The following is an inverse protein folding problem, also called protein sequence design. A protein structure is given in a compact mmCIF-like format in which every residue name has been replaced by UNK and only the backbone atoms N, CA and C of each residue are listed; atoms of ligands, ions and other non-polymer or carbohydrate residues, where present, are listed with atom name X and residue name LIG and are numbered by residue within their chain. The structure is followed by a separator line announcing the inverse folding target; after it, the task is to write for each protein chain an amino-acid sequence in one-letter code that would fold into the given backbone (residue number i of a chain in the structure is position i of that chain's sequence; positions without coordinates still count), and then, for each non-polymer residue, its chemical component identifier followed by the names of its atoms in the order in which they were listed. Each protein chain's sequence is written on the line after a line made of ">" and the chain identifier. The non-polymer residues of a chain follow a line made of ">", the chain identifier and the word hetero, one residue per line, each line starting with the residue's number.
data_IF_067620621340
#
_entry.id   IF_067620621340
#
_cell.length_a   1.000
_cell.length_b   1.000
_cell.length_c   1.000
_cell.angle_alpha   90.00
_cell.angle_beta   90.00
_cell.angle_gamma   90.00
#
_symmetry.space_group_name_H-M   'P 1'
#
loop_
_entity.id
_entity.type
_entity.pdbx_description
1 polymer ?
#
# COMPACT_ATOMS: atom_id res chain seq x y z
N UNK A 1 -27.27 -1.51 -9.56
CA UNK A 1 -27.03 -3.29 -8.76
C UNK A 1 -26.13 -3.24 -7.32
N UNK A 2 -26.78 -4.09 -6.78
CA UNK A 2 -26.24 -4.26 -5.24
C UNK A 2 -24.72 -5.21 -5.42
N UNK A 3 -23.95 -4.53 -4.91
CA UNK A 3 -22.96 -5.61 -4.80
C UNK A 3 -22.74 -7.48 -4.14
N UNK A 4 -23.84 -7.20 -3.31
CA UNK A 4 -24.56 -8.31 -2.58
C UNK A 4 -25.49 -9.10 -2.73
N UNK A 5 -26.22 -8.71 -4.17
CA UNK A 5 -26.95 -9.43 -4.58
C UNK A 5 -25.79 -10.43 -6.42
N UNK A 6 -26.80 -11.62 -6.47
CA UNK A 6 -26.02 -12.75 -7.61
C UNK A 6 -25.16 -13.56 -6.77
N UNK A 7 -24.12 -13.89 -6.87
CA UNK A 7 -22.88 -15.06 -6.13
C UNK A 7 -22.94 -14.85 -5.22
N UNK A 8 -22.65 -13.61 -4.40
CA UNK A 8 -22.83 -13.59 -2.94
C UNK A 8 -24.17 -14.17 -2.13
N UNK A 9 -25.48 -13.98 -3.28
CA UNK A 9 -26.50 -14.29 -2.27
C UNK A 9 -26.91 -15.50 -2.20
N UNK A 10 -26.41 -16.09 -3.82
CA UNK A 10 -26.12 -17.26 -4.06
C UNK A 10 -25.83 -18.46 -3.00
N UNK A 11 -24.49 -17.60 -2.17
CA UNK A 11 -24.00 -18.63 -1.14
C UNK A 11 -24.36 -18.37 -0.38
N UNK A 12 -24.31 -17.19 0.34
CA UNK A 12 -24.90 -16.95 1.97
C UNK A 12 -26.46 -17.17 2.21
N UNK A 13 -27.54 -17.51 1.17
CA UNK A 13 -28.76 -17.41 0.98
C UNK A 13 -29.21 -15.78 1.35
N UNK A 14 -30.90 -15.34 0.52
CA UNK A 14 -31.34 -14.55 0.77
C UNK A 14 -31.40 -13.88 2.19
N UNK A 15 -32.06 -14.47 3.40
CA UNK A 15 -31.90 -14.49 4.91
C UNK A 15 -30.43 -13.76 5.23
N UNK A 16 -29.60 -14.39 4.97
CA UNK A 16 -27.88 -13.75 5.13
C UNK A 16 -27.85 -12.47 4.77
N UNK A 17 -28.14 -12.06 3.39
CA UNK A 17 -28.43 -10.93 3.05
C UNK A 17 -28.71 -9.79 3.37
N UNK A 18 -30.21 -10.33 3.31
CA UNK A 18 -31.37 -8.93 4.50
C UNK A 18 -30.31 -9.01 5.57
N UNK A 19 -29.59 -9.33 6.68
CA UNK A 19 -29.67 -9.31 7.34
C UNK A 19 -28.02 -8.28 7.67
N UNK A 20 -27.45 -8.55 6.65
CA UNK A 20 -25.91 -7.83 5.94
C UNK A 20 -26.16 -6.08 5.78
N UNK A 21 -27.29 -6.22 5.29
CA UNK A 21 -27.78 -5.08 4.38
C UNK A 21 -28.25 -4.23 5.88
N UNK A 22 -28.54 -5.15 6.59
CA UNK A 22 -29.35 -3.82 8.40
C UNK A 22 -28.38 -3.74 8.89
N UNK A 23 -27.12 -4.18 8.71
CA UNK A 23 -25.99 -3.94 9.50
C UNK A 23 -25.62 -5.03 10.81
N UNK A 24 -26.41 -6.45 10.36
CA UNK A 24 -26.11 -7.02 11.91
C UNK A 24 -25.01 -7.95 11.28
N UNK A 25 -24.47 -8.37 12.15
CA UNK A 25 -23.52 -9.61 11.47
C UNK A 25 -24.20 -11.15 11.24
N UNK A 26 -23.38 -12.24 10.32
CA UNK A 26 -24.46 -13.41 10.50
C UNK A 26 -23.28 -14.65 10.82
N UNK A 27 -23.39 -15.38 11.25
CA UNK A 27 -22.24 -16.13 11.68
C UNK A 27 -22.34 -17.54 10.90
N UNK A 28 -21.56 -17.98 9.93
CA UNK A 28 -21.34 -18.79 9.10
C UNK A 28 -21.14 -20.14 10.13
N UNK A 29 -21.73 -20.88 10.26
CA UNK A 29 -21.17 -22.25 11.27
C UNK A 29 -20.67 -22.26 12.17
N UNK A 30 -21.33 -21.18 12.87
CA UNK A 30 -21.07 -20.99 14.13
C UNK A 30 -19.37 -20.56 14.29
N UNK A 31 -18.24 -20.95 13.35
CA UNK A 31 -17.18 -20.84 13.09
C UNK A 31 -16.35 -18.98 13.01
N UNK A 32 -17.19 -18.66 12.00
CA UNK A 32 -17.31 -17.23 11.62
C UNK A 32 -18.01 -16.56 11.55
N UNK A 33 -17.68 -15.09 12.15
CA UNK A 33 -18.48 -14.24 11.57
C UNK A 33 -18.79 -13.00 10.84
N UNK A 34 -19.49 -12.66 9.68
CA UNK A 34 -19.10 -11.98 8.96
C UNK A 34 -19.94 -10.50 8.62
N UNK A 35 -19.44 -9.55 8.69
CA UNK A 35 -20.18 -8.27 9.01
C UNK A 35 -20.22 -7.31 7.55
N UNK A 36 -20.73 -6.79 7.29
CA UNK A 36 -20.68 -5.54 5.83
C UNK A 36 -20.25 -4.60 6.12
N UNK A 37 -19.07 -4.35 5.46
CA UNK A 37 -18.74 -3.05 5.68
C UNK A 37 -18.88 -2.27 4.58
N UNK A 38 -19.05 -0.88 4.55
CA UNK A 38 -19.32 -0.26 3.38
C UNK A 38 -19.04 0.96 3.59
N UNK A 39 -18.66 1.56 2.62
CA UNK A 39 -17.88 3.32 2.55
C UNK A 39 -18.86 4.30 3.28
N UNK A 40 -20.52 4.48 3.66
CA UNK A 40 -21.17 4.76 4.41
C UNK A 40 -20.78 4.82 5.49
N UNK A 41 -19.92 4.05 5.81
CA UNK A 41 -19.67 4.46 7.62
C UNK A 41 -18.01 4.54 7.52
N UNK A 42 -17.61 5.75 8.10
CA UNK A 42 -15.94 5.48 7.94
C UNK A 42 -15.17 4.35 8.93
N UNK A 43 -14.90 3.35 8.86
CA UNK A 43 -14.26 2.29 9.11
C UNK A 43 -12.89 2.51 9.17
N UNK A 44 -11.87 2.54 9.99
CA UNK A 44 -10.79 2.73 10.09
C UNK A 44 -10.12 1.73 10.77
N UNK A 45 -10.85 0.67 11.21
CA UNK A 45 -10.31 -0.60 11.90
C UNK A 45 -11.46 -1.49 11.95
N UNK A 46 -10.57 -2.81 11.72
CA UNK A 46 -11.11 -4.23 11.87
C UNK A 46 -10.03 -5.04 12.35
N UNK A 47 -10.53 -6.05 12.68
CA UNK A 47 -9.83 -7.28 13.03
C UNK A 47 -10.25 -8.35 12.55
N UNK A 48 -9.02 -8.82 11.67
CA UNK A 48 -9.20 -9.83 11.19
C UNK A 48 -9.21 -9.82 9.15
N UNK A 49 -9.59 -10.82 8.21
CA UNK A 49 -9.04 -10.91 6.78
C UNK A 49 -10.03 -9.66 6.76
N UNK A 50 -10.09 -9.40 5.44
CA UNK A 50 -11.63 -8.78 4.88
C UNK A 50 -11.30 -9.21 3.19
N UNK A 51 -12.82 -9.56 2.72
CA UNK A 51 -12.96 -9.86 1.58
C UNK A 51 -13.34 -8.52 0.69
N UNK A 52 -12.66 -8.14 -0.22
CA UNK A 52 -12.83 -6.80 -1.46
C UNK A 52 -13.58 -7.05 -2.64
N UNK A 53 -15.03 -7.06 -2.87
CA UNK A 53 -15.61 -7.41 -4.03
C UNK A 53 -16.03 -6.52 -4.61
N UNK A 54 -15.35 -6.46 -5.99
CA UNK A 54 -15.04 -5.33 -7.12
C UNK A 54 -14.52 -3.81 -6.71
N UNK A 55 -13.61 -3.71 -5.92
CA UNK A 55 -12.98 -2.90 -5.71
C UNK A 55 -12.52 -1.92 -6.70
N UNK A 56 -12.46 -0.58 -5.98
CA UNK A 56 -11.53 0.51 -6.93
C UNK A 56 -10.74 0.76 -5.92
N UNK A 57 -9.60 1.70 -6.72
CA UNK A 57 -8.25 2.26 -5.96
C UNK A 57 -8.36 2.69 -4.69
N UNK A 58 -9.64 3.54 -4.61
CA UNK A 58 -10.36 4.38 -3.15
C UNK A 58 -10.53 2.95 -2.20
N UNK A 59 -11.04 2.23 -2.34
CA UNK A 59 -11.54 1.38 -0.71
C UNK A 59 -10.51 0.58 -1.04
N UNK A 60 -9.66 -0.38 -1.89
CA UNK A 60 -8.34 -0.35 -1.78
C UNK A 60 -7.29 0.32 -1.23
N UNK A 61 -6.99 1.86 -1.11
CA UNK A 61 -6.44 2.39 -0.60
C UNK A 61 -6.20 2.49 1.26
N UNK A 62 -8.22 2.54 1.00
CA UNK A 62 -8.95 2.46 2.39
C UNK A 62 -8.67 1.51 3.16
N UNK A 63 -8.38 0.12 2.45
CA UNK A 63 -8.55 -0.92 3.51
C UNK A 63 -6.84 -1.35 3.88
N UNK A 64 -5.91 -1.29 2.85
CA UNK A 64 -4.61 -0.78 3.17
C UNK A 64 -4.17 0.01 4.36
N UNK A 65 -4.52 0.88 4.38
CA UNK A 65 -4.93 2.03 5.69
C UNK A 65 -5.50 1.46 6.77
N UNK A 66 -5.86 0.72 7.11
CA UNK A 66 -7.38 0.02 8.53
C UNK A 66 -6.25 -0.81 9.07
N UNK A 67 -6.61 -0.31 10.28
CA UNK A 67 -5.43 -0.97 11.00
C UNK A 67 -6.40 -2.16 11.66
N UNK A 68 -5.72 -3.76 11.78
CA UNK A 68 -5.83 -4.94 12.53
C UNK A 68 -6.16 -5.36 11.31
N UNK A 69 -6.84 -5.49 10.13
CA UNK A 69 -6.66 -6.21 9.08
C UNK A 69 -5.05 -7.19 8.85
N UNK A 70 -5.61 -8.59 8.88
CA UNK A 70 -4.70 -9.63 8.59
C UNK A 70 -4.64 -10.14 7.37
N UNK A 71 -5.60 -9.88 6.49
CA UNK A 71 -5.26 -10.60 5.39
C UNK A 71 -6.40 -9.83 4.57
N UNK A 72 -6.09 -9.94 3.34
CA UNK A 72 -7.34 -9.33 1.97
C UNK A 72 -7.22 -10.29 0.80
N UNK A 73 -8.54 -10.44 0.60
CA UNK A 73 -8.40 -10.83 -0.36
C UNK A 73 -9.95 -10.48 -1.68
N UNK A 74 -9.16 -10.20 -2.55
CA UNK A 74 -9.79 -9.00 -3.81
C UNK A 74 -10.45 -9.87 -4.59
N UNK A 75 -11.57 -9.35 -5.16
CA UNK A 75 -12.43 -9.97 -6.03
C UNK A 75 -12.79 -9.04 -7.03
N UNK A 76 -11.72 -8.88 -8.34
CA UNK A 76 -11.51 -7.83 -8.93
C UNK A 76 -12.92 -7.66 -9.67
N UNK A 77 -12.96 -6.15 -10.81
CA UNK A 77 -14.12 -6.66 -11.89
C UNK A 77 -13.22 -7.03 -12.87
N UNK A 78 -12.19 -6.12 -12.67
CA UNK A 78 -11.20 -5.70 -13.72
C UNK A 78 -9.85 -5.54 -13.24
N UNK A 79 -8.95 -6.92 -13.52
CA UNK A 79 -7.42 -6.58 -13.02
C UNK A 79 -6.76 -5.55 -13.74
N UNK A 80 -6.80 -5.52 -14.56
CA UNK A 80 -6.19 -3.38 -14.71
C UNK A 80 -6.89 -2.56 -13.80
N UNK A 81 -7.64 -2.85 -12.61
CA UNK A 81 -8.05 -1.82 -11.68
C UNK A 81 -7.45 -1.79 -10.30
N UNK A 82 -7.04 -3.11 -10.46
CA UNK A 82 -6.11 -3.49 -9.36
C UNK A 82 -4.76 -3.50 -9.39
N UNK A 83 -4.23 -3.71 -10.34
CA UNK A 83 -2.82 -4.23 -10.64
C UNK A 83 -1.97 -2.95 -9.74
N UNK A 84 -2.25 -2.36 -9.63
CA UNK A 84 -1.34 -1.23 -8.93
C UNK A 84 -1.31 -2.20 -7.26
N UNK A 85 -2.61 -2.48 -6.87
CA UNK A 85 -2.82 -3.48 -4.86
C UNK A 85 -1.57 -4.78 -5.67
N UNK A 86 -1.71 -5.38 -6.65
CA UNK A 86 -1.39 -6.37 -6.92
C UNK A 86 0.08 -6.62 -6.90
N UNK A 87 0.96 -5.56 -7.40
CA UNK A 87 2.40 -4.97 -7.81
C UNK A 87 2.43 -4.43 -5.87
N UNK A 88 1.87 -3.61 -5.61
CA UNK A 88 2.08 -3.48 -3.88
C UNK A 88 2.20 -4.68 -2.79
N UNK A 89 1.28 -5.59 -3.25
CA UNK A 89 1.29 -7.10 -1.80
C UNK A 89 2.04 -8.09 -2.88
N UNK A 90 2.65 -8.05 -4.00
CA UNK A 90 2.73 -9.05 -4.76
C UNK A 90 1.68 -10.65 -4.78
N UNK A 91 0.46 -9.74 -5.03
CA UNK A 91 -1.03 -10.94 -4.77
C UNK A 91 -0.81 -12.12 -5.35
N UNK A 92 -1.15 -12.79 -4.57
CA UNK A 92 -1.26 -14.40 -5.40
C UNK A 92 -2.75 -14.79 -5.36
N UNK A 93 -2.35 -14.96 -7.20
CA UNK A 93 -4.19 -15.56 -7.43
C UNK A 93 -4.49 -16.60 -6.73
N UNK A 94 -5.83 -16.62 -6.33
CA UNK A 94 -6.00 -18.38 -5.97
C UNK A 94 -6.49 -19.19 -6.87
N UNK A 95 -5.71 -20.20 -7.09
CA UNK A 95 -6.21 -21.38 -7.79
C UNK A 95 -5.43 -21.51 -9.39
N UNK A 96 -4.37 -20.31 -9.45
CA UNK A 96 -3.82 -20.28 -10.69
C UNK A 96 -2.40 -21.46 -10.37
N UNK A 97 -2.25 -22.17 -11.39
CA UNK A 97 -0.98 -23.04 -11.38
C UNK A 97 0.21 -22.35 -11.75
N UNK A 98 1.56 -22.68 -10.66
CA UNK A 98 2.51 -21.67 -10.50
C UNK A 98 2.76 -20.81 -9.71
N UNK A 99 2.05 -20.47 -9.05
CA UNK A 99 2.06 -19.37 -7.75
C UNK A 99 3.14 -19.89 -6.90
N UNK A 100 4.59 -19.86 -6.93
CA UNK A 100 5.28 -20.00 -5.74
C UNK A 100 5.20 -18.36 -5.80
N UNK A 101 5.94 -18.33 -3.47
CA UNK A 101 5.74 -16.63 -2.92
C UNK A 101 7.04 -16.13 -4.01
N UNK A 102 7.28 -15.54 -4.46
CA UNK A 102 7.80 -14.58 -4.93
C UNK A 102 8.89 -14.21 -3.52
N UNK A 103 9.85 -14.62 -3.54
CA UNK A 103 10.96 -13.82 -1.58
C UNK A 103 10.79 -12.24 -2.42
N UNK A 104 10.24 -11.48 -1.66
CA UNK A 104 9.60 -10.22 -1.33
C UNK A 104 11.41 -9.23 -1.77
N UNK A 105 12.10 -9.55 -2.75
CA UNK A 105 13.31 -8.61 -3.16
C UNK A 105 13.34 -7.48 -3.52
N UNK A 106 13.58 -6.08 -3.02
CA UNK A 106 13.23 -5.02 -3.09
C UNK A 106 14.85 -4.71 -4.49
N UNK A 107 14.40 -4.32 -5.07
CA UNK A 107 15.35 -4.68 -6.77
C UNK A 107 16.72 -3.56 -6.47
N UNK A 108 16.48 -2.81 -5.70
CA UNK A 108 18.32 -2.13 -5.69
C UNK A 108 18.21 -1.67 -3.94
N UNK A 109 19.16 -2.59 -3.17
CA UNK A 109 18.91 -2.06 -1.99
C UNK A 109 19.36 -1.43 -1.02
N UNK A 110 20.25 -0.51 -2.21
CA UNK A 110 20.57 0.84 -1.55
C UNK A 110 19.37 1.94 -1.27
N UNK A 111 18.89 1.54 -2.36
CA UNK A 111 17.08 2.58 -2.47
C UNK A 111 16.58 1.80 -1.19
N UNK A 112 16.35 0.51 -0.95
CA UNK A 112 15.49 -0.03 0.11
C UNK A 112 16.07 0.51 1.49
N UNK A 113 17.28 0.69 1.23
CA UNK A 113 17.86 1.41 2.89
C UNK A 113 17.66 2.73 3.16
N UNK A 114 17.35 3.91 2.04
CA UNK A 114 17.51 4.77 1.70
C UNK A 114 15.34 5.26 2.21
N UNK A 115 14.87 4.19 1.61
CA UNK A 115 13.80 3.85 1.88
C UNK A 115 13.25 4.20 3.81
N UNK A 116 14.01 2.96 4.17
CA UNK A 116 14.19 2.71 5.68
C UNK A 116 14.77 3.76 6.47
N UNK A 117 15.49 4.99 6.05
CA UNK A 117 16.04 5.78 6.36
C UNK A 117 15.00 7.12 6.49
N UNK A 118 14.29 7.12 5.58
CA UNK A 118 13.15 8.32 5.20
C UNK A 118 12.35 7.90 6.20
N UNK A 119 11.37 6.52 6.50
CA UNK A 119 10.70 6.16 7.36
C UNK A 119 11.05 6.48 8.83
N UNK A 120 12.25 5.76 9.04
CA UNK A 120 12.74 6.18 10.57
C UNK A 120 12.28 7.79 10.83
N UNK A 121 12.78 8.99 9.93
CA UNK A 121 12.85 10.13 10.03
C UNK A 121 11.25 10.75 9.98
N UNK A 122 10.76 10.36 9.51
CA UNK A 122 8.86 11.26 9.07
C UNK A 122 7.72 10.47 9.80
N UNK A 123 7.46 11.14 10.40
CA UNK A 123 6.29 10.52 11.61
C UNK A 123 4.76 10.44 10.77
N UNK A 124 5.11 9.24 10.65
CA UNK A 124 3.80 8.35 9.58
C UNK A 124 2.34 8.69 10.24
N UNK A 125 2.09 8.98 11.46
CA UNK A 125 0.96 9.69 11.98
C UNK A 125 0.81 10.86 11.26
N UNK A 126 1.38 11.77 10.75
CA UNK A 126 1.92 13.31 10.18
C UNK A 126 1.61 12.98 8.97
N UNK A 127 2.23 11.43 8.25
CA UNK A 127 2.65 11.84 6.76
C UNK A 127 3.37 12.54 6.08
N UNK A 128 3.72 12.80 5.38
CA UNK A 128 4.41 13.44 4.35
C UNK A 128 4.13 15.00 4.12
N UNK A 129 2.60 15.27 4.42
CA UNK A 129 2.33 16.98 4.55
C UNK A 129 3.13 17.56 5.05
N UNK A 130 4.02 17.65 6.25
CA UNK A 130 4.84 18.39 6.80
C UNK A 130 6.26 18.84 6.11
N UNK A 131 6.28 20.44 6.34
CA UNK A 131 7.27 20.59 4.93
C UNK A 131 8.35 20.44 5.20
N UNK A 132 8.89 20.00 5.83
CA UNK A 132 10.26 19.44 6.48
C UNK A 132 10.43 17.91 6.07
N UNK A 133 9.55 16.78 6.04
CA UNK A 133 9.33 15.29 5.74
C UNK A 133 9.20 15.32 4.11
N UNK A 134 8.52 16.17 3.63
CA UNK A 134 8.26 16.80 2.33
C UNK A 134 10.27 16.89 1.66
N UNK A 135 10.64 17.98 2.38
CA UNK A 135 11.63 18.31 2.12
C UNK A 135 12.83 17.27 2.21
N UNK A 136 13.03 16.26 3.47
CA UNK A 136 13.96 15.25 3.46
C UNK A 136 13.31 14.37 1.94
N UNK A 137 12.48 13.51 1.97
CA UNK A 137 12.22 12.73 0.60
C UNK A 137 12.63 13.64 -0.40
N UNK A 138 12.62 15.07 -0.76
CA UNK A 138 13.07 15.47 -1.77
C UNK A 138 14.32 15.82 -2.28
N UNK A 139 14.73 15.55 -1.13
CA UNK A 139 16.28 15.48 -1.22
C UNK A 139 17.10 14.36 -1.14
N UNK A 140 16.37 12.87 -0.39
CA UNK A 140 16.64 11.70 -0.50
C UNK A 140 17.04 11.22 -1.74
N UNK A 141 15.41 11.92 -2.77
CA UNK A 141 15.70 11.16 -3.84
C UNK A 141 17.02 12.23 -4.90
N UNK A 142 16.84 13.50 -4.60
CA UNK A 142 18.11 14.17 -5.13
C UNK A 142 19.17 13.48 -5.12
N UNK A 143 19.54 13.19 -4.30
CA UNK A 143 20.95 12.35 -3.78
C UNK A 143 21.62 10.73 -4.20
N UNK A 144 20.16 10.46 -4.87
CA UNK A 144 20.37 8.70 -5.35
C UNK A 144 20.36 9.31 -6.73
N UNK A 145 19.68 9.96 -7.74
CA UNK A 145 20.04 10.55 -8.89
C UNK A 145 21.74 11.24 -9.05
N UNK A 146 21.59 11.98 -7.94
CA UNK A 146 23.41 12.67 -8.10
C UNK A 146 24.25 11.30 -8.10
N UNK A 147 23.63 10.43 -7.41
CA UNK A 147 24.71 8.95 -7.47
C UNK A 147 24.59 8.17 -8.76
N UNK A 148 23.50 8.37 -9.45
CA UNK A 148 23.50 7.70 -10.50
C UNK A 148 22.63 6.64 -10.40
N UNK A 149 22.01 6.00 -9.12
CA UNK A 149 21.32 4.91 -8.57
C UNK A 149 19.93 4.98 -9.18
N UNK A 150 19.66 4.02 -10.01
CA UNK A 150 17.98 4.13 -10.74
C UNK A 150 17.03 3.33 -9.67
N UNK A 151 16.03 3.89 -9.83
CA UNK A 151 14.80 2.96 -8.58
C UNK A 151 13.57 3.20 -9.70
N UNK A 152 12.22 2.59 -8.94
CA UNK A 152 11.27 2.28 -9.70
C UNK A 152 10.14 3.06 -9.27
N UNK A 153 9.64 4.16 -8.85
CA UNK A 153 8.55 4.75 -8.41
C UNK A 153 7.11 3.97 -8.40
N UNK A 154 6.74 2.82 -8.97
CA UNK A 154 6.14 2.21 -8.62
C UNK A 154 6.43 0.97 -7.45
N UNK A 155 7.56 0.16 -7.47
CA UNK A 155 7.94 0.28 -6.26
C UNK A 155 8.41 0.78 -5.25
N UNK A 156 8.39 1.83 -5.08
CA UNK A 156 9.01 3.01 -4.03
C UNK A 156 7.54 2.77 -3.38
N UNK A 157 6.33 3.15 -4.49
CA UNK A 157 5.03 3.38 -3.72
C UNK A 157 4.82 2.22 -2.90
N UNK A 158 5.17 0.74 -2.93
CA UNK A 158 4.53 -0.38 -2.91
C UNK A 158 5.36 -1.10 -1.53
N UNK A 159 6.72 -0.32 -1.48
CA UNK A 159 7.42 -0.87 -0.12
C UNK A 159 6.77 0.01 1.53
N UNK A 160 6.52 0.98 0.37
CA UNK A 160 5.84 2.30 1.74
C UNK A 160 5.00 1.62 1.93
N UNK A 161 3.87 1.31 1.32
CA UNK A 161 2.42 1.20 1.67
C UNK A 161 2.47 -0.12 2.82
N UNK A 162 3.40 -0.74 2.28
CA UNK A 162 4.01 -2.16 3.25
C UNK A 162 4.72 -2.08 4.29
N UNK A 163 4.97 -0.90 4.37
CA UNK A 163 5.75 0.02 5.89
C UNK A 163 5.01 0.75 6.70
N UNK A 164 3.42 0.75 6.48
CA UNK A 164 2.71 1.63 7.33
C UNK A 164 2.54 2.95 6.76
N UNK A 165 3.05 3.74 5.88
CA UNK A 165 2.68 4.58 5.09
C UNK A 165 1.16 4.76 4.81
N UNK A 166 0.28 5.78 5.13
CA UNK A 166 -0.52 5.87 4.55
C UNK A 166 -1.07 6.34 3.03
N UNK A 167 -1.60 5.56 2.18
CA UNK A 167 -1.67 5.31 0.71
C UNK A 167 -1.40 6.52 0.07
N UNK A 168 -1.87 7.76 0.65
CA UNK A 168 -1.75 8.86 -0.06
C UNK A 168 -0.37 9.44 0.24
N UNK A 169 0.35 9.24 0.94
CA UNK A 169 1.86 9.35 1.55
C UNK A 169 2.59 9.53 0.90
N UNK A 170 2.28 7.71 0.42
CA UNK A 170 3.02 6.98 -0.74
C UNK A 170 3.00 7.37 -1.95
N UNK A 171 1.83 7.64 -2.27
CA UNK A 171 1.83 8.12 -3.85
C UNK A 171 2.24 9.59 -3.75
N UNK A 172 2.25 10.56 -2.60
CA UNK A 172 3.05 11.88 -2.98
C UNK A 172 4.45 11.50 -2.90
N UNK A 173 5.01 10.43 -2.08
CA UNK A 173 6.41 10.08 -2.22
C UNK A 173 7.02 9.98 -3.76
N UNK A 174 5.92 8.55 -4.35
CA UNK A 174 6.10 8.41 -5.66
C UNK A 174 6.28 9.41 -6.47
N UNK A 175 5.32 10.32 -6.61
CA UNK A 175 5.10 11.49 -7.36
C UNK A 175 6.37 12.26 -7.56
N UNK A 176 6.99 12.97 -6.14
CA UNK A 176 8.63 12.78 -6.13
C UNK A 176 9.18 12.64 -6.86
N UNK A 177 9.78 10.81 -6.45
CA UNK A 177 10.43 10.09 -7.13
C UNK A 177 10.38 10.11 -8.48
N UNK A 178 9.14 10.00 -9.12
CA UNK A 178 9.03 10.29 -10.73
C UNK A 178 9.57 11.70 -11.32
N UNK A 179 9.16 12.59 -10.72
CA UNK A 179 9.58 14.23 -10.91
C UNK A 179 10.56 14.36 -11.43
N UNK A 180 11.51 13.55 -9.96
CA UNK A 180 13.20 13.72 -10.27
C UNK A 180 13.84 12.62 -11.01
N UNK A 181 12.98 12.06 -10.98
CA UNK A 181 14.01 10.80 -12.18
C UNK A 181 13.90 11.50 -13.66
N UNK A 182 12.63 12.03 -13.62
CA UNK A 182 12.46 12.45 -15.13
C UNK A 182 13.38 13.94 -15.68
N UNK A 183 14.37 14.34 -14.50
CA UNK A 183 14.72 15.33 -14.60
C UNK A 183 14.17 16.69 -14.33
N UNK A 184 13.03 16.70 -13.43
CA UNK A 184 12.43 18.01 -13.34
C UNK A 184 12.41 18.29 -11.85
N UNK A 185 13.04 19.59 -11.70
CA UNK A 185 13.25 20.43 -10.62
C UNK A 185 12.09 20.33 -9.90
N UNK A 186 12.24 19.80 -8.24
CA UNK A 186 11.33 19.91 -7.43
C UNK A 186 12.23 20.89 -6.38
N UNK A 187 11.30 22.02 -6.14
CA UNK A 187 11.73 23.33 -4.85
C UNK A 187 11.75 22.50 -3.89
N UNK A 188 12.61 22.34 -2.76
CA UNK A 188 11.82 21.92 -1.47
C UNK A 188 12.92 22.48 -1.08
N UNK A 189 12.87 23.09 0.98
CA UNK A 189 14.20 23.46 2.05
C UNK A 189 15.06 22.18 1.28
N UNK A 190 16.23 22.43 2.51
CA UNK A 190 17.52 22.23 2.89
C UNK A 190 16.52 20.79 3.27
N UNK A 191 16.69 19.12 2.84
CA UNK A 191 16.16 17.96 3.46
C UNK A 191 16.93 17.32 4.30
N UNK A 192 18.27 18.09 4.74
CA UNK A 192 19.09 17.34 6.13
C UNK A 192 19.46 16.23 6.01
N UNK A 193 19.89 15.88 4.75
CA UNK A 193 20.90 14.54 4.37
C UNK A 193 22.12 15.23 5.15
N UNK A 194 23.25 14.47 5.47
CA UNK A 194 24.80 14.53 5.03
C UNK A 194 24.98 14.22 3.43
N UNK A 195 25.75 14.76 2.64
CA UNK A 195 26.69 14.46 1.82
C UNK A 195 26.75 13.53 1.44
N UNK A 196 27.31 12.77 2.06
CA UNK A 196 27.75 11.58 2.23
C UNK A 196 26.50 10.26 2.09
N UNK A 197 25.48 10.65 2.63
CA UNK A 197 24.94 9.67 3.37
C UNK A 197 24.33 8.37 2.28
N UNK A 198 24.62 8.66 0.75
CA UNK A 198 24.72 7.38 0.07
C UNK A 198 25.63 6.53 0.46
N UNK A 199 26.79 6.93 0.73
CA UNK A 199 27.63 5.98 0.98
C UNK A 199 27.28 4.95 2.27
N UNK A 200 26.46 5.74 3.20
CA UNK A 200 26.31 4.88 4.14
C UNK A 200 25.06 4.00 4.17
N UNK A 201 24.40 4.54 2.71
CA UNK A 201 22.76 3.26 2.36
C UNK A 201 23.56 2.19 1.89
N UNK A 202 24.82 2.45 0.75
CA UNK A 202 25.66 1.30 0.10
C UNK A 202 26.27 0.52 1.30
N UNK A 203 26.89 0.80 2.19
CA UNK A 203 27.77 -0.02 3.46
C UNK A 203 26.11 -0.89 4.25
N UNK A 204 24.88 -0.05 4.09
CA UNK A 204 23.92 -1.32 4.99
C UNK A 204 23.41 -2.02 3.56
N UNK A 205 23.51 -1.58 2.64
CA UNK A 205 22.91 -2.58 1.46
C UNK A 205 23.77 -3.63 1.18
N UNK A 206 24.72 -3.39 1.74
CA UNK A 206 26.22 -4.83 1.54
C UNK A 206 26.40 -5.56 2.64
N UNK A 207 25.40 -5.43 3.59
CA UNK A 207 25.50 -6.16 4.62
C UNK A 207 24.33 -6.94 5.01
N UNK A 208 23.21 -6.60 4.63
CA UNK A 208 22.10 -7.32 4.43
C UNK A 208 21.64 -8.25 3.55
#
# INVERSE_FOLDING_TARGET
>A
MDNLSGVIEEVLGERAIKALKQGSAVNLESVVSVSLLTERKDVFNHQGPVIAVYPNKKLLDKIDNMRGVTDVLVIPWSLQEIQYWIETWQALELGASGNSPIEQSFSNPVVEEALKSLTSRVNLRAGIAHPMDKAAAVDLFKKLKAAKIAYDPTEIRGWLVRHGWESDDADEVKDIAEKISQGRAVRSANGGWADDIVNLWRERASKS
#
